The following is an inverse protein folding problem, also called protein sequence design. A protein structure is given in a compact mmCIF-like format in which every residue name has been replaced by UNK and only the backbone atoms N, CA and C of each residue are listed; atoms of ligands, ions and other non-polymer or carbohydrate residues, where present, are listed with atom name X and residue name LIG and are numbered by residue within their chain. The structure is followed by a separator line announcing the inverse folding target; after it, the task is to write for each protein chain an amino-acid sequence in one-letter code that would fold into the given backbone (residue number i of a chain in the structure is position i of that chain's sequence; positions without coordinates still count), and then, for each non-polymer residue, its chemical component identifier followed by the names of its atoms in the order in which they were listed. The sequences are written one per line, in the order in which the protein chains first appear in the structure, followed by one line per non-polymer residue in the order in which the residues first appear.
data_IF_325886570280
#
_entry.id   IF_325886570280
#
_cell.length_a   1.000
_cell.length_b   1.000
_cell.length_c   1.000
_cell.angle_alpha   90.00
_cell.angle_beta   90.00
_cell.angle_gamma   90.00
#
_symmetry.space_group_name_H-M   'P 1'
#
loop_
_entity.id
_entity.type
_entity.pdbx_description
1 polymer ?
#
# COMPACT_ATOMS: atom_id res chain seq x y z
N UNK A 1 17.08 3.86 8.35
CA UNK A 1 17.02 3.68 6.62
C UNK A 1 16.02 4.78 6.02
N UNK A 2 15.94 5.30 5.37
CA UNK A 2 14.95 6.20 4.24
C UNK A 2 14.69 4.90 3.46
N UNK A 3 13.38 4.83 3.18
CA UNK A 3 12.57 3.72 2.06
C UNK A 3 12.86 4.92 0.95
N UNK A 4 13.52 3.89 -0.28
CA UNK A 4 13.22 3.77 -1.81
C UNK A 4 11.69 4.42 -2.16
N UNK A 5 10.80 3.80 -1.52
CA UNK A 5 9.37 4.08 -2.33
C UNK A 5 8.38 4.10 -0.84
N UNK A 6 7.16 4.50 -0.88
CA UNK A 6 6.12 4.49 0.19
C UNK A 6 5.07 4.82 -0.75
N UNK A 7 4.06 3.26 -1.22
CA UNK A 7 3.34 2.81 -1.58
C UNK A 7 2.03 2.51 -0.42
N UNK A 8 1.55 3.51 -1.07
CA UNK A 8 0.04 3.93 -0.14
C UNK A 8 -1.22 2.75 -1.06
N UNK A 9 -1.51 1.92 -0.06
CA UNK A 9 -2.28 0.76 -0.25
C UNK A 9 -3.83 1.18 0.58
N UNK A 10 -4.20 2.62 0.58
CA UNK A 10 -5.71 3.21 1.05
C UNK A 10 -6.46 2.81 0.00
N UNK A 11 -7.59 2.23 0.09
CA UNK A 11 -8.91 2.68 -0.58
C UNK A 11 -9.20 4.10 -0.90
N UNK A 12 -9.45 4.77 0.02
CA UNK A 12 -9.32 6.44 0.14
C UNK A 12 -8.39 7.37 0.55
N UNK A 13 -7.11 7.42 -0.29
CA UNK A 13 -5.90 8.13 0.52
C UNK A 13 -6.07 9.85 0.46
N UNK A 14 -6.93 10.35 -0.35
CA UNK A 14 -7.79 11.90 -0.20
C UNK A 14 -8.42 12.34 1.14
N UNK A 15 -9.00 11.81 2.36
CA UNK A 15 -9.25 11.79 3.80
C UNK A 15 -8.33 10.98 4.58
N UNK A 16 -7.64 12.11 5.21
CA UNK A 16 -7.37 11.59 6.80
C UNK A 16 -7.54 12.90 7.87
N UNK A 17 -7.36 12.59 9.18
CA UNK A 17 -7.57 13.59 9.88
C UNK A 17 -6.71 14.66 10.06
N UNK A 18 -7.36 16.17 10.60
CA UNK A 18 -6.40 17.51 10.02
C UNK A 18 -6.32 17.13 8.55
N UNK A 19 -6.49 16.34 7.20
CA UNK A 19 -6.02 16.63 6.13
C UNK A 19 -4.26 16.35 5.93
N UNK A 20 -3.60 15.92 7.23
CA UNK A 20 -1.99 15.07 7.24
C UNK A 20 -1.88 14.10 7.04
N UNK A 21 -1.49 13.43 6.22
CA UNK A 21 -1.16 11.79 5.22
C UNK A 21 -1.91 11.97 4.36
N UNK A 22 -2.93 13.08 3.57
CA UNK A 22 -3.58 12.69 2.65
C UNK A 22 -2.71 13.01 1.06
N UNK A 23 -3.13 12.34 0.46
CA UNK A 23 -2.36 11.92 -1.15
C UNK A 23 -1.62 13.71 -1.21
N UNK A 24 -2.42 14.56 -1.29
CA UNK A 24 -1.56 15.70 -1.74
C UNK A 24 -0.47 16.00 -0.91
N UNK A 25 -1.05 15.70 0.49
CA UNK A 25 0.10 16.71 1.68
C UNK A 25 1.22 15.53 1.29
N UNK A 26 1.50 14.20 0.74
CA UNK A 26 2.27 12.96 0.96
C UNK A 26 2.84 13.53 -0.82
N UNK A 27 2.43 13.51 -1.28
CA UNK A 27 3.13 13.59 -2.64
C UNK A 27 3.91 15.56 -2.62
N UNK A 28 3.31 16.28 -2.27
CA UNK A 28 4.36 17.22 -1.67
C UNK A 28 5.60 17.13 -1.07
N UNK A 29 5.54 16.19 -0.09
CA UNK A 29 6.35 16.13 1.28
C UNK A 29 7.65 14.44 0.62
N UNK A 30 6.87 13.99 -0.46
CA UNK A 30 7.91 12.71 -0.11
C UNK A 30 8.32 12.59 -2.54
N UNK A 31 7.50 13.67 -2.77
CA UNK A 31 7.66 13.84 -4.64
C UNK A 31 7.67 12.04 -5.25
N UNK A 32 8.47 11.79 -6.10
CA UNK A 32 9.09 10.89 -6.05
C UNK A 32 8.95 9.65 -5.66
N UNK A 33 9.26 9.53 -4.56
CA UNK A 33 9.05 8.54 -3.30
C UNK A 33 7.93 8.40 -2.77
N UNK A 34 6.51 8.63 -3.52
CA UNK A 34 5.45 8.11 -2.89
C UNK A 34 4.84 7.72 -4.34
N UNK A 35 3.62 6.36 -3.83
CA UNK A 35 2.87 5.90 -5.30
C UNK A 35 1.98 5.45 -4.60
N UNK A 36 0.50 5.72 -5.28
CA UNK A 36 -0.64 5.11 -4.71
C UNK A 36 -1.01 4.05 -5.70
N UNK A 37 -0.97 2.99 -5.38
CA UNK A 37 -1.62 1.16 -5.71
C UNK A 37 -3.22 1.23 -5.36
N UNK A 38 -4.11 2.25 -6.00
CA UNK A 38 -5.33 2.20 -5.64
C UNK A 38 -5.92 0.71 -5.69
N UNK A 39 -5.65 -0.35 -6.37
CA UNK A 39 -5.83 -1.88 -6.48
C UNK A 39 -5.80 -2.40 -5.05
N UNK A 40 -4.74 -2.15 -4.47
CA UNK A 40 -4.23 -2.47 -3.09
C UNK A 40 -5.59 -2.16 -2.21
N UNK A 41 -6.48 -1.43 -1.83
CA UNK A 41 -7.28 -0.51 -1.62
C UNK A 41 -8.18 -1.46 -0.50
N UNK A 42 -8.65 -1.70 0.26
CA UNK A 42 -9.30 -2.23 1.01
C UNK A 42 -10.51 -1.98 1.41
N UNK A 43 -11.63 -2.44 0.44
CA UNK A 43 -13.08 -2.36 0.39
C UNK A 43 -13.97 -2.41 1.06
N UNK A 44 -13.36 -3.84 1.94
CA UNK A 44 -14.51 -4.22 3.02
C UNK A 44 -14.32 -3.57 4.16
N UNK A 45 -13.07 -3.35 4.43
CA UNK A 45 -12.68 -2.70 6.39
C UNK A 45 -12.57 -4.11 7.05
N UNK A 46 -12.41 -5.27 6.32
CA UNK A 46 -12.90 -6.07 7.16
C UNK A 46 -11.14 -6.80 7.29
N UNK A 47 -10.75 -8.01 7.69
CA UNK A 47 -9.47 -8.79 7.37
C UNK A 47 -10.31 -10.42 7.21
N UNK A 48 -10.17 -10.96 6.39
CA UNK A 48 -9.45 -11.06 5.26
C UNK A 48 -9.81 -10.01 4.17
N UNK A 49 -9.14 -8.82 3.87
CA UNK A 49 -9.93 -7.92 3.25
C UNK A 49 -10.47 -8.13 1.86
N UNK A 50 -11.23 -7.53 1.33
CA UNK A 50 -11.16 -7.52 -0.42
C UNK A 50 -10.64 -6.07 -0.98
N UNK A 51 -9.98 -6.91 -1.70
CA UNK A 51 -9.35 -5.48 -2.15
C UNK A 51 -10.16 -5.48 -3.63
N UNK A 52 -9.69 -3.88 -4.27
CA UNK A 52 -10.41 -3.47 -5.10
C UNK A 52 -10.01 -3.92 -6.61
N UNK A 53 -8.91 -4.33 -6.82
CA UNK A 53 -8.31 -5.44 -7.53
C UNK A 53 -6.99 -6.07 -7.09
N UNK A 54 -6.99 -7.14 -6.57
CA UNK A 54 -5.61 -8.04 -6.09
C UNK A 54 -5.10 -8.22 -6.47
N UNK A 55 -5.39 -8.69 -8.25
CA UNK A 55 -4.34 -9.06 -9.07
C UNK A 55 -3.68 -8.71 -9.62
N UNK A 56 -3.99 -7.59 -10.36
CA UNK A 56 -3.45 -6.49 -10.60
C UNK A 56 -2.49 -5.52 -9.65
N UNK A 57 -3.04 -5.28 -8.58
CA UNK A 57 -2.33 -4.77 -7.31
C UNK A 57 -0.91 -5.69 -6.97
N UNK A 58 -1.15 -6.66 -6.86
CA UNK A 58 -0.05 -7.79 -6.54
C UNK A 58 0.97 -7.32 -7.70
N UNK A 59 0.57 -7.64 -9.05
CA UNK A 59 1.33 -7.85 -9.93
C UNK A 59 2.60 -6.30 -9.58
N UNK A 60 1.51 -5.39 -9.81
CA UNK A 60 2.04 -3.99 -9.44
C UNK A 60 3.59 -3.77 -8.74
N UNK A 61 2.72 -4.38 -7.51
CA UNK A 61 3.49 -4.58 -6.09
C UNK A 61 4.85 -5.01 -6.13
N UNK A 62 5.08 -6.10 -7.21
CA UNK A 62 5.92 -6.97 -7.44
C UNK A 62 7.28 -6.32 -8.10
N UNK A 63 6.32 -5.46 -9.03
CA UNK A 63 6.97 -4.71 -10.18
C UNK A 63 7.84 -3.46 -9.47
N UNK A 64 7.32 -3.11 -8.37
CA UNK A 64 7.88 -1.90 -7.76
C UNK A 64 8.94 -2.95 -6.87
N UNK A 65 8.56 -3.78 -6.53
CA UNK A 65 9.64 -4.49 -5.17
C UNK A 65 11.11 -4.91 -6.73
N UNK A 66 10.85 -5.33 -7.21
CA UNK A 66 12.11 -5.33 -8.34
C UNK A 66 12.99 -4.10 -8.32
N UNK A 67 12.30 -2.83 -8.30
CA UNK A 67 12.78 -1.51 -9.18
C UNK A 67 13.81 -1.44 -7.86
N UNK A 68 13.02 -1.47 -6.59
CA UNK A 68 13.47 -0.68 -5.38
C UNK A 68 13.96 -1.94 -4.41
N UNK A 69 14.95 -1.44 -3.29
CA UNK A 69 15.65 -1.93 -2.43
C UNK A 69 14.92 -1.80 -0.97
N UNK A 70 13.95 -1.02 -0.52
CA UNK A 70 13.30 -0.43 0.10
C UNK A 70 12.08 -0.04 -0.03
N UNK A 71 11.05 -0.72 -0.09
CA UNK A 71 9.60 -0.18 0.12
C UNK A 71 8.59 -0.34 1.42
N UNK A 72 7.94 0.36 1.79
CA UNK A 72 7.06 0.81 2.67
C UNK A 72 5.74 1.27 2.74
N UNK A 73 4.85 -0.01 2.89
CA UNK A 73 3.21 0.01 2.83
C UNK A 73 2.75 0.78 3.71
N UNK A 74 2.09 1.74 3.20
CA UNK A 74 1.18 2.74 3.80
C UNK A 74 -0.33 2.09 4.01
N UNK A 75 -0.64 2.49 4.70
CA UNK A 75 -2.16 2.29 5.83
C UNK A 75 -2.43 2.98 6.77
N UNK A 76 -3.89 2.84 6.96
CA UNK A 76 -4.85 3.56 7.78
C UNK A 76 -4.98 3.15 9.16
N UNK A 77 -4.63 1.70 8.80
CA UNK A 77 -4.98 0.48 10.30
C UNK A 77 -3.93 0.71 11.69
N UNK A 78 -4.35 0.74 12.33
CA UNK A 78 -3.22 1.06 13.70
C UNK A 78 -2.87 -0.29 13.71
N UNK A 79 -3.40 -1.04 14.00
CA UNK A 79 -2.91 -2.49 14.15
C UNK A 79 -1.94 -3.46 13.41
N UNK A 80 -0.72 -4.06 13.42
CA UNK A 80 -0.23 -4.72 12.44
C UNK A 80 -0.61 -5.99 12.20
N UNK A 81 -1.20 -6.24 13.59
CA UNK A 81 -1.72 -7.72 13.18
C UNK A 81 -2.68 -7.89 12.66
N UNK A 82 -3.35 -7.10 12.37
CA UNK A 82 -5.01 -6.86 12.10
C UNK A 82 -5.02 -5.32 10.98
N UNK A 83 -4.06 -5.77 10.01
CA UNK A 83 -4.26 -4.61 8.92
C UNK A 83 -4.01 -5.14 7.47
N UNK A 84 -4.42 -4.54 6.76
CA UNK A 84 -4.76 -5.02 5.43
C UNK A 84 -3.29 -5.44 5.08
N UNK A 85 -2.42 -4.39 5.16
CA UNK A 85 -0.29 -4.13 4.21
C UNK A 85 0.04 -5.36 5.50
N UNK A 86 -0.74 -5.86 6.10
CA UNK A 86 0.19 -7.44 6.49
C UNK A 86 -0.15 -8.56 5.92
N UNK A 87 -2.04 -8.58 5.50
CA UNK A 87 -2.26 -9.75 4.45
C UNK A 87 -1.58 -9.68 3.25
N UNK A 88 -1.66 -7.75 2.47
CA UNK A 88 -0.90 -7.67 1.51
C UNK A 88 1.12 -8.05 1.84
N UNK A 89 1.55 -7.82 2.64
CA UNK A 89 3.04 -8.07 2.69
C UNK A 89 2.80 -9.89 3.06
N UNK A 90 2.00 -10.87 3.39
CA UNK A 90 1.92 -12.16 3.38
C UNK A 90 1.82 -12.48 1.43
N UNK A 91 0.87 -11.99 1.21
CA UNK A 91 0.85 -12.42 -0.35
C UNK A 91 1.98 -11.90 -1.25
N UNK A 92 2.47 -10.76 -1.16
CA UNK A 92 4.03 -10.98 -2.15
C UNK A 92 5.19 -11.79 -1.88
N UNK A 93 4.67 -12.62 -0.49
CA UNK A 93 5.68 -13.18 -0.44
C UNK A 93 5.74 -14.29 -0.45
N UNK A 94 4.54 -14.86 -1.18
CA UNK A 94 3.94 -16.45 -1.67
C UNK A 94 4.33 -16.65 -2.75
N UNK A 95 4.68 -17.63 -2.95
CA UNK A 95 5.69 -17.74 -4.33
C UNK A 95 3.96 -17.56 -5.63
N UNK A 96 5.03 -16.83 -7.30
CA UNK A 96 3.83 -17.09 -7.89
C UNK A 96 3.68 -18.32 -8.32
N UNK A 97 2.59 -19.27 -8.10
CA UNK A 97 2.19 -20.34 -8.79
C UNK A 97 1.72 -19.72 -10.36
N UNK A 98 2.71 -20.05 -11.51
CA UNK A 98 2.70 -20.36 -12.33
C UNK A 98 1.64 -20.89 -13.27
#
# INVERSE_FOLDING_TARGET
MEPDLVVDVREDPYRAYLGVYTKPYLERRLGSRYIWVRELGNMSRELPPTLADEEAGLRRLRELAEAHEVLVLLCAEKDEERCHRGYIRLKIQEPVNG
#
